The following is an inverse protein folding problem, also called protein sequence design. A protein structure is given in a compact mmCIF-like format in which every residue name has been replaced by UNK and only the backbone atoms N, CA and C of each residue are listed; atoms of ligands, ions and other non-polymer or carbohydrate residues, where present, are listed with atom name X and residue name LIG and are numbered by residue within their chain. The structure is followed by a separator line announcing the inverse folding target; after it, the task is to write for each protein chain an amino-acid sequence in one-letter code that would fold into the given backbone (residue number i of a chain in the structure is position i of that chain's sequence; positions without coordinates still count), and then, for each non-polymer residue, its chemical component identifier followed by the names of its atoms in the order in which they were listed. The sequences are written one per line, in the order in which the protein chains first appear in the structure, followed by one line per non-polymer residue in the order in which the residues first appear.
data_IF_002104145035
#
_entry.id   IF_002104145035
#
_cell.length_a   1.000
_cell.length_b   1.000
_cell.length_c   1.000
_cell.angle_alpha   90.00
_cell.angle_beta   90.00
_cell.angle_gamma   90.00
#
_symmetry.space_group_name_H-M   'P 1'
#
loop_
_entity.id
_entity.type
_entity.pdbx_description
1 polymer ?
#
# COMPACT_ATOMS: atom_id res chain seq x y z
N UNK A 1 5.53 5.39 -21.26
CA UNK A 1 4.64 6.08 -21.91
C UNK A 1 2.99 5.65 -21.06
N UNK A 2 3.49 5.73 -19.70
CA UNK A 2 1.89 5.66 -19.10
C UNK A 2 1.19 6.80 -18.71
N UNK A 3 -0.07 7.15 -19.33
CA UNK A 3 -0.76 7.91 -18.55
C UNK A 3 -1.64 7.80 -17.51
N UNK A 4 -0.68 8.40 -15.99
CA UNK A 4 -1.40 8.28 -14.89
C UNK A 4 -2.83 9.18 -14.84
N UNK A 5 -3.82 8.47 -15.27
CA UNK A 5 -4.86 9.14 -14.80
C UNK A 5 -5.03 9.87 -13.76
N UNK A 6 -4.59 11.24 -13.09
CA UNK A 6 -4.53 12.18 -12.29
C UNK A 6 -6.58 12.26 -12.14
N UNK A 7 -6.75 11.40 -11.12
CA UNK A 7 -8.16 11.98 -10.48
C UNK A 7 -8.18 13.07 -9.84
N UNK A 8 -8.53 14.36 -10.44
CA UNK A 8 -8.66 15.49 -9.67
C UNK A 8 -9.99 15.53 -9.08
N UNK A 9 -9.47 15.32 -7.53
CA UNK A 9 -10.30 15.16 -6.44
C UNK A 9 -10.62 17.32 -6.75
N UNK A 10 -11.86 17.16 -7.49
CA UNK A 10 -12.41 18.38 -7.32
C UNK A 10 -12.73 19.03 -6.28
N UNK A 11 -11.88 19.58 -5.33
CA UNK A 11 -12.95 20.37 -4.44
C UNK A 11 -13.84 21.50 -4.98
N UNK A 12 -15.52 21.00 -4.49
CA UNK A 12 -16.60 22.10 -4.82
C UNK A 12 -16.46 22.96 -4.08
N UNK A 13 -15.51 23.93 -4.01
CA UNK A 13 -16.09 25.00 -3.91
C UNK A 13 -17.55 25.80 -4.20
N UNK A 14 -18.36 25.76 -3.29
CA UNK A 14 -19.66 25.67 -3.09
C UNK A 14 -19.76 27.09 -3.12
N UNK A 15 -19.82 27.34 -4.33
CA UNK A 15 -20.40 28.88 -4.58
C UNK A 15 -21.57 29.25 -3.79
N UNK A 16 -21.91 29.54 -2.42
CA UNK A 16 -23.05 30.45 -2.28
C UNK A 16 -24.18 31.48 -3.27
N UNK A 17 -24.19 31.28 -4.24
CA UNK A 17 -24.76 32.55 -4.72
C UNK A 17 -25.88 32.91 -3.42
N UNK A 18 -26.01 33.87 -2.60
CA UNK A 18 -27.07 34.13 -1.84
C UNK A 18 -27.45 35.70 -3.01
N UNK A 19 -28.74 34.88 -3.82
CA UNK A 19 -29.47 35.98 -4.20
C UNK A 19 -30.57 36.47 -3.82
N UNK A 20 -30.10 37.64 -3.26
CA UNK A 20 -30.64 38.66 -2.31
C UNK A 20 -31.73 38.95 -3.34
N UNK A 21 -33.00 38.71 -3.25
CA UNK A 21 -34.26 39.11 -3.98
C UNK A 21 -34.83 39.90 -2.83
N UNK A 22 -35.30 41.38 -3.19
CA UNK A 22 -36.09 42.25 -2.17
C UNK A 22 -36.79 42.43 -2.76
N UNK A 23 -38.29 41.60 -2.14
CA UNK A 23 -39.69 42.43 -2.67
C UNK A 23 -40.81 42.06 -1.21
N UNK A 24 -40.92 43.12 -0.66
CA UNK A 24 -41.95 43.09 0.08
C UNK A 24 -42.12 44.76 0.23
N UNK A 25 -42.54 45.22 -1.16
CA UNK A 25 -43.30 46.65 -0.86
C UNK A 25 -44.43 46.36 -0.02
N UNK A 26 -44.54 47.30 1.12
CA UNK A 26 -46.05 47.51 1.63
C UNK A 26 -46.29 49.31 2.19
N UNK A 27 -46.87 49.69 1.60
CA UNK A 27 -47.02 51.36 1.96
C UNK A 27 -48.45 50.81 2.92
N UNK A 28 -47.90 51.61 4.08
CA UNK A 28 -48.75 51.84 5.11
C UNK A 28 -47.93 53.41 5.84
N UNK A 29 -48.76 54.12 6.39
CA UNK A 29 -48.46 55.13 7.06
C UNK A 29 -48.17 55.08 8.31
N UNK A 30 -46.64 56.39 8.59
CA UNK A 30 -45.42 56.26 9.90
C UNK A 30 -46.51 55.94 11.52
N UNK A 31 -45.86 55.09 12.25
CA UNK A 31 -46.21 55.14 13.70
C UNK A 31 -44.83 54.44 14.44
N UNK A 32 -44.26 55.04 14.89
CA UNK A 32 -42.61 54.48 15.53
C UNK A 32 -42.13 53.09 15.14
N UNK A 33 -40.70 53.32 15.26
CA UNK A 33 -39.52 52.59 15.82
C UNK A 33 -39.73 51.13 15.67
N UNK A 34 -40.53 50.91 14.94
CA UNK A 34 -40.34 48.90 14.66
C UNK A 34 -38.78 48.84 14.24
N UNK A 35 -38.11 48.31 15.13
CA UNK A 35 -36.64 47.29 14.23
C UNK A 35 -36.73 47.03 13.46
N UNK A 36 -36.28 47.13 12.07
CA UNK A 36 -36.50 46.52 11.27
C UNK A 36 -35.89 44.91 10.98
N UNK A 37 -36.85 44.47 11.83
CA UNK A 37 -36.20 42.63 11.89
C UNK A 37 -36.28 41.89 10.72
N UNK A 38 -35.06 41.46 10.52
CA UNK A 38 -34.79 40.35 8.93
C UNK A 38 -34.47 39.16 10.06
N UNK A 39 -35.07 38.11 8.61
CA UNK A 39 -34.88 36.58 9.29
C UNK A 39 -33.59 36.29 7.70
N UNK A 40 -32.83 35.57 8.29
CA UNK A 40 -31.59 34.85 7.17
C UNK A 40 -31.61 33.50 7.28
N UNK A 41 -31.73 32.59 6.31
CA UNK A 41 -31.87 31.21 6.00
C UNK A 41 -30.51 30.96 5.73
N UNK A 42 -29.43 30.02 6.13
CA UNK A 42 -28.16 29.59 5.70
C UNK A 42 -28.36 27.77 5.59
N UNK A 43 -28.05 26.85 4.65
CA UNK A 43 -27.99 25.65 4.88
C UNK A 43 -26.32 25.31 4.45
N UNK A 44 -25.28 24.68 5.94
CA UNK A 44 -24.15 23.79 5.55
C UNK A 44 -24.65 22.29 5.33
N UNK A 45 -24.03 21.73 4.35
CA UNK A 45 -24.62 20.51 3.71
C UNK A 45 -25.64 19.74 4.94
N UNK A 46 -26.04 19.40 5.71
CA UNK A 46 -27.27 18.72 5.93
C UNK A 46 -28.06 19.60 6.67
N UNK A 47 -27.26 20.74 7.02
CA UNK A 47 -27.87 21.41 8.62
C UNK A 47 -27.83 23.06 8.28
N UNK A 48 -29.48 22.80 8.01
CA UNK A 48 -30.52 24.38 8.01
C UNK A 48 -29.88 25.18 9.51
N UNK A 49 -29.35 26.80 8.83
CA UNK A 49 -29.51 27.96 10.12
C UNK A 49 -30.02 29.07 9.74
N UNK A 50 -31.13 29.43 10.83
CA UNK A 50 -31.85 30.49 10.69
C UNK A 50 -31.62 31.63 11.99
N UNK A 51 -30.92 32.59 11.33
CA UNK A 51 -30.63 34.03 11.78
C UNK A 51 -31.52 34.75 11.84
N UNK A 52 -32.25 35.50 12.91
CA UNK A 52 -32.73 37.24 13.23
C UNK A 52 -31.82 37.79 13.71
N UNK A 53 -32.12 38.77 12.79
CA UNK A 53 -31.20 40.04 13.05
C UNK A 53 -32.03 41.12 13.56
N UNK A 54 -32.19 41.48 14.63
CA UNK A 54 -32.83 42.88 15.11
C UNK A 54 -32.04 44.31 15.62
N UNK A 55 -32.25 45.22 15.17
CA UNK A 55 -31.83 46.28 15.39
C UNK A 55 -29.76 46.51 15.35
N UNK A 56 -29.45 45.50 14.16
CA UNK A 56 -28.49 45.18 13.78
C UNK A 56 -27.87 44.05 14.88
N UNK A 57 -28.51 43.23 15.18
CA UNK A 57 -28.17 42.27 16.46
C UNK A 57 -28.46 40.96 15.83
N UNK A 58 -27.70 39.74 15.53
CA UNK A 58 -27.48 38.94 15.08
C UNK A 58 -27.83 37.89 16.29
N UNK A 59 -28.96 37.07 16.55
CA UNK A 59 -28.98 35.64 17.26
C UNK A 59 -30.20 34.51 16.29
N UNK A 60 -29.98 33.43 17.22
CA UNK A 60 -30.26 32.16 16.65
C UNK A 60 -31.79 31.97 16.88
N UNK A 61 -32.72 31.98 15.73
CA UNK A 61 -34.34 32.01 15.67
C UNK A 61 -34.66 30.42 16.07
N UNK A 62 -35.28 30.72 17.69
CA UNK A 62 -35.43 29.49 18.00
C UNK A 62 -37.33 29.22 17.35
N UNK A 63 -38.06 28.08 17.19
CA UNK A 63 -39.15 27.85 16.78
C UNK A 63 -39.90 28.15 15.56
N UNK A 64 -38.97 29.08 14.49
CA UNK A 64 -38.79 29.18 13.11
C UNK A 64 -39.49 27.97 12.20
N UNK A 65 -40.85 28.54 11.82
CA UNK A 65 -41.11 27.63 10.75
C UNK A 65 -40.19 27.41 9.50
N UNK A 66 -39.66 26.25 9.32
CA UNK A 66 -38.87 25.79 7.99
C UNK A 66 -39.43 25.12 7.29
N UNK A 67 -39.90 25.39 5.51
CA UNK A 67 -40.19 24.61 4.58
C UNK A 67 -39.57 24.52 3.33
N UNK A 68 -38.83 23.14 3.28
CA UNK A 68 -38.45 22.18 2.73
C UNK A 68 -39.03 21.72 1.65
N UNK A 69 -38.88 21.97 0.27
CA UNK A 69 -39.40 21.54 -0.80
C UNK A 69 -38.35 21.17 -2.03
N UNK A 70 -38.62 20.12 -2.71
CA UNK A 70 -37.65 20.29 -4.15
C UNK A 70 -37.76 21.30 -5.14
N UNK A 71 -36.75 21.64 -5.55
CA UNK A 71 -36.37 22.32 -6.53
C UNK A 71 -36.86 22.38 -8.18
N UNK A 72 -36.64 21.06 -7.91
CA UNK A 72 -36.82 20.62 -9.11
C UNK A 72 -37.45 19.31 -9.31
N UNK A 73 -38.26 18.78 -10.63
CA UNK A 73 -39.28 18.15 -10.26
C UNK A 73 -39.02 16.59 -10.77
N UNK A 74 -37.40 16.52 -11.26
CA UNK A 74 -36.79 15.04 -11.45
C UNK A 74 -36.18 14.69 -10.51
N UNK A 75 -36.14 14.77 -9.30
CA UNK A 75 -35.95 14.32 -7.95
C UNK A 75 -37.52 13.28 -7.36
N UNK A 76 -37.64 12.45 -7.71
CA UNK A 76 -39.24 11.82 -7.39
C UNK A 76 -39.36 12.00 -5.78
N UNK A 77 -38.13 12.33 -4.78
CA UNK A 77 -38.69 11.79 -3.79
C UNK A 77 -37.44 12.27 -2.99
N UNK A 78 -37.15 12.93 -1.30
CA UNK A 78 -36.49 13.27 -0.64
C UNK A 78 -37.30 13.22 0.87
N UNK A 79 -36.88 12.15 1.81
CA UNK A 79 -37.42 12.39 3.43
C UNK A 79 -37.51 13.82 3.86
N UNK A 80 -36.18 14.26 3.49
CA UNK A 80 -36.57 16.02 4.66
C UNK A 80 -37.49 16.65 3.80
N UNK A 81 -38.41 16.46 2.84
CA UNK A 81 -39.29 17.13 2.32
C UNK A 81 -40.50 17.41 3.53
N UNK A 82 -40.95 18.94 3.69
CA UNK A 82 -42.17 19.27 5.02
C UNK A 82 -42.06 20.34 5.27
N UNK A 83 -42.76 20.37 6.51
CA UNK A 83 -42.46 21.52 7.40
C UNK A 83 -41.79 21.05 8.89
N UNK A 84 -40.37 21.70 9.27
CA UNK A 84 -39.44 21.82 10.05
C UNK A 84 -39.74 22.91 10.89
N UNK A 85 -39.34 22.86 12.36
CA UNK A 85 -39.22 23.72 13.23
C UNK A 85 -37.30 23.86 13.87
N UNK A 86 -37.00 25.05 14.35
CA UNK A 86 -35.71 25.25 14.44
C UNK A 86 -36.04 24.65 16.02
N UNK A 87 -34.72 23.96 16.80
CA UNK A 87 -33.88 24.33 18.02
C UNK A 87 -33.89 25.90 18.68
N UNK A 88 -33.41 25.58 19.89
CA UNK A 88 -33.22 26.76 20.47
C UNK A 88 -31.91 27.26 20.14
N UNK A 89 -30.87 26.69 18.97
CA UNK A 89 -29.61 27.13 18.41
C UNK A 89 -30.22 27.78 16.94
N UNK A 90 -31.22 27.96 16.52
CA UNK A 90 -31.71 28.16 15.22
C UNK A 90 -31.82 27.28 14.31
N UNK A 91 -31.53 26.15 14.45
CA UNK A 91 -31.18 24.65 13.85
C UNK A 91 -32.38 23.99 13.39
N UNK A 92 -31.74 23.35 11.98
CA UNK A 92 -32.88 21.88 11.97
C UNK A 92 -31.96 20.84 11.15
N UNK A 93 -31.39 19.82 11.42
CA UNK A 93 -30.96 18.86 10.58
C UNK A 93 -31.87 18.43 9.92
N UNK A 94 -31.54 18.32 8.78
CA UNK A 94 -31.85 17.47 7.16
C UNK A 94 -31.14 15.81 7.26
N UNK A 95 -32.16 14.76 6.98
CA UNK A 95 -31.94 13.49 6.36
C UNK A 95 -30.79 13.58 5.47
N UNK A 96 -29.85 12.56 5.19
CA UNK A 96 -29.06 12.43 4.03
C UNK A 96 -29.91 12.09 3.51
N UNK A 97 -29.41 12.41 1.59
CA UNK A 97 -30.48 12.18 0.66
C UNK A 97 -29.89 10.91 -0.20
N UNK A 98 -30.98 10.01 -0.16
CA UNK A 98 -30.86 8.71 -1.21
C UNK A 98 -29.80 9.31 -2.53
N UNK A 99 -30.66 10.16 -2.79
CA UNK A 99 -29.60 10.44 -4.70
C UNK A 99 -29.39 12.40 -4.47
N UNK A 100 -28.97 12.72 -5.07
CA UNK A 100 -28.27 13.81 -5.41
C UNK A 100 -29.35 14.64 -5.49
N UNK A 101 -29.89 16.04 -4.75
CA UNK A 101 -31.54 16.32 -4.88
C UNK A 101 -31.35 18.22 -4.84
N UNK A 102 -31.78 19.04 -5.64
CA UNK A 102 -31.78 20.28 -5.37
C UNK A 102 -33.11 20.73 -4.76
N UNK A 103 -32.99 21.40 -3.37
CA UNK A 103 -34.22 21.96 -2.21
C UNK A 103 -34.27 23.06 -2.49
N UNK A 104 -35.21 23.70 -2.29
CA UNK A 104 -35.85 25.53 -1.73
C UNK A 104 -36.22 25.30 -0.48
N UNK A 105 -35.41 25.82 0.59
CA UNK A 105 -35.85 26.34 1.98
C UNK A 105 -36.41 27.68 2.15
N UNK A 106 -37.15 27.41 2.68
CA UNK A 106 -38.13 29.01 3.22
C UNK A 106 -37.84 28.60 4.92
N UNK A 107 -38.19 29.67 5.16
CA UNK A 107 -37.41 29.53 7.07
C UNK A 107 -38.88 30.86 7.16
N UNK A 108 -39.81 30.68 7.76
CA UNK A 108 -40.77 31.87 7.77
C UNK A 108 -40.80 32.38 9.62
N UNK A 109 -40.87 33.09 10.25
CA UNK A 109 -41.41 33.84 11.83
C UNK A 109 -42.47 34.62 11.00
N UNK A 110 -43.41 34.74 11.88
CA UNK A 110 -44.66 35.69 11.83
C UNK A 110 -44.80 36.40 10.00
N UNK A 111 -44.43 37.27 9.95
CA UNK A 111 -44.35 38.08 8.64
C UNK A 111 -43.24 38.08 7.79
N UNK A 112 -42.14 37.38 8.36
CA UNK A 112 -40.81 37.66 8.02
C UNK A 112 -40.24 36.59 7.67
N UNK A 113 -40.17 36.35 5.90
CA UNK A 113 -39.34 34.93 5.80
C UNK A 113 -38.29 35.54 4.39
N UNK A 114 -37.09 34.17 4.82
CA UNK A 114 -36.11 34.11 4.27
C UNK A 114 -36.08 32.57 3.29
N UNK A 115 -35.21 32.74 2.00
CA UNK A 115 -35.62 31.35 1.01
C UNK A 115 -34.29 30.99 0.43
N UNK A 116 -33.80 29.87 0.57
CA UNK A 116 -32.50 29.84 -0.17
C UNK A 116 -32.85 28.37 -1.32
N UNK A 117 -31.78 28.34 -1.80
CA UNK A 117 -31.85 26.64 -2.94
C UNK A 117 -30.32 26.37 -2.99
N UNK A 118 -30.32 24.91 -2.72
CA UNK A 118 -29.30 24.37 -2.26
C UNK A 118 -29.53 23.06 -3.01
N UNK A 119 -28.20 22.17 -3.07
CA UNK A 119 -28.15 21.00 -3.75
C UNK A 119 -27.69 20.00 -2.61
N UNK A 120 -28.06 19.38 -2.20
CA UNK A 120 -27.54 18.13 -1.26
C UNK A 120 -26.87 17.11 -1.89
N UNK A 121 -25.90 16.70 -1.77
CA UNK A 121 -25.41 15.30 -3.02
C UNK A 121 -25.55 14.55 -2.25
N UNK A 122 -25.76 13.31 -2.35
CA UNK A 122 -25.46 11.67 -1.52
C UNK A 122 -24.22 11.56 -1.04
N UNK A 123 -23.87 11.24 0.18
CA UNK A 123 -23.33 10.88 0.51
C UNK A 123 -22.85 8.95 0.16
N UNK A 124 -21.98 8.85 -1.34
CA UNK A 124 -21.80 7.63 -1.67
C UNK A 124 -21.18 7.08 -0.92
N UNK A 125 -21.81 5.65 0.04
CA UNK A 125 -20.66 4.96 0.73
C UNK A 125 -19.67 4.49 0.03
N UNK A 126 -18.34 4.82 0.00
CA UNK A 126 -17.54 4.20 -1.33
C UNK A 126 -17.30 2.66 -0.74
N UNK A 127 -18.09 1.84 -1.73
CA UNK A 127 -17.59 0.53 -1.74
C UNK A 127 -16.40 0.21 -1.60
N UNK A 128 -15.87 -0.72 -0.98
CA UNK A 128 -14.33 -1.16 -0.62
C UNK A 128 -13.55 -1.40 -1.84
N UNK A 129 -12.20 -0.85 -1.47
CA UNK A 129 -11.50 -0.45 -2.83
C UNK A 129 -9.64 -1.18 -2.49
N UNK A 130 -9.51 -1.63 -3.90
CA UNK A 130 -7.73 -2.42 -3.49
C UNK A 130 -6.99 -1.79 -4.20
N UNK A 131 -6.41 -0.93 -3.96
CA UNK A 131 -4.65 -0.31 -4.51
C UNK A 131 -4.06 -1.61 -4.55
N UNK A 132 -2.80 -1.58 -5.33
CA UNK A 132 -1.86 -2.64 -5.37
C UNK A 132 -0.53 -1.92 -6.01
N UNK A 133 0.52 -1.36 -5.56
CA UNK A 133 1.78 -1.02 -5.66
C UNK A 133 2.70 -1.46 -5.46
N UNK A 134 3.63 -2.01 -6.20
CA UNK A 134 5.34 -2.72 -6.49
C UNK A 134 6.17 -1.88 -6.60
N UNK A 135 7.01 -1.84 -5.36
CA UNK A 135 8.45 -1.20 -5.39
C UNK A 135 9.18 -2.25 -5.44
N UNK A 136 10.02 -2.70 -6.69
CA UNK A 136 10.91 -3.49 -7.05
C UNK A 136 10.60 -5.33 -6.16
N UNK A 137 11.17 -5.62 -4.84
CA UNK A 137 10.81 -6.56 -3.99
C UNK A 137 9.85 -6.43 -3.03
N UNK A 138 9.30 -5.47 -2.92
CA UNK A 138 8.03 -5.57 -2.25
C UNK A 138 6.30 -5.01 -2.82
N UNK A 139 5.52 -5.44 -2.65
CA UNK A 139 3.95 -5.47 -3.04
C UNK A 139 3.06 -4.91 -1.95
N UNK A 140 2.91 -3.75 -1.80
CA UNK A 140 2.11 -2.94 -1.15
C UNK A 140 0.45 -3.28 -1.84
N UNK A 141 -0.27 -4.05 -0.88
CA UNK A 141 -1.77 -3.87 -1.09
C UNK A 141 -2.23 -2.86 -0.12
N UNK A 142 -3.23 -2.10 -0.33
CA UNK A 142 -3.66 -1.11 0.37
C UNK A 142 -5.71 -1.07 0.50
N UNK A 143 -6.41 -1.46 1.34
CA UNK A 143 -7.67 -1.57 1.27
C UNK A 143 -8.57 -0.48 1.91
N UNK A 144 -9.35 -0.13 1.28
CA UNK A 144 -9.85 1.41 1.60
C UNK A 144 -11.43 1.22 1.42
N UNK A 145 -11.93 1.79 2.49
CA UNK A 145 -13.31 2.08 2.43
C UNK A 145 -13.67 3.42 2.97
N UNK A 146 -14.59 4.48 2.33
CA UNK A 146 -14.60 5.63 2.22
C UNK A 146 -13.43 6.63 2.29
N UNK A 147 -11.91 6.14 1.50
CA UNK A 147 -11.08 6.70 1.25
C UNK A 147 -10.20 6.41 2.74
N UNK A 148 -10.80 5.45 3.65
CA UNK A 148 -10.50 5.65 4.87
C UNK A 148 -9.32 3.99 5.14
N UNK A 149 -8.15 3.24 5.54
CA UNK A 149 -7.68 2.18 5.94
C UNK A 149 -8.87 1.31 6.21
N UNK A 150 -9.33 -0.13 5.74
CA UNK A 150 -9.56 -1.10 6.74
C UNK A 150 -8.69 -2.05 7.38
N UNK A 151 -8.91 -1.71 8.91
CA UNK A 151 -8.21 -2.75 9.85
C UNK A 151 -8.54 -4.13 9.35
N UNK A 152 -8.12 -5.29 9.49
CA UNK A 152 -7.97 -6.27 9.50
C UNK A 152 -9.20 -6.75 8.58
N UNK A 153 -9.37 -6.29 7.13
CA UNK A 153 -9.84 -6.23 6.74
C UNK A 153 -9.35 -8.11 5.59
N UNK A 154 -9.97 -9.27 4.99
CA UNK A 154 -9.41 -10.47 4.82
C UNK A 154 -9.02 -9.89 3.36
N UNK A 155 -7.94 -10.27 2.99
CA UNK A 155 -7.01 -10.17 1.31
C UNK A 155 -6.73 -11.56 1.37
N UNK A 156 -7.60 -12.53 0.26
CA UNK A 156 -7.21 -13.53 -0.40
C UNK A 156 -5.89 -13.26 -1.56
N UNK A 157 -5.55 -13.62 -1.80
CA UNK A 157 -3.88 -13.97 -2.79
C UNK A 157 -4.13 -15.26 -3.52
N UNK A 158 -4.38 -14.81 -4.63
CA UNK A 158 -4.08 -16.05 -5.71
C UNK A 158 -3.82 -16.22 -7.15
N UNK A 159 -2.88 -16.74 -7.58
CA UNK A 159 -2.17 -16.96 -8.96
C UNK A 159 -3.49 -16.96 -10.20
N UNK A 160 -3.65 -16.01 -11.21
CA UNK A 160 -4.78 -16.41 -11.96
C UNK A 160 -4.71 -17.65 -13.04
N UNK A 161 -3.30 -18.05 -13.13
CA UNK A 161 -3.02 -19.31 -13.65
C UNK A 161 -2.95 -20.42 -13.02
N UNK A 162 -3.46 -21.82 -13.32
CA UNK A 162 -3.48 -22.78 -12.40
C UNK A 162 -1.66 -23.27 -12.28
N UNK A 163 -1.16 -22.81 -13.75
CA UNK A 163 0.27 -23.49 -13.48
C UNK A 163 0.98 -22.35 -12.87
N UNK A 164 0.79 -21.07 -12.55
CA UNK A 164 2.10 -20.36 -11.80
C UNK A 164 1.88 -20.39 -10.42
N UNK A 165 3.06 -20.42 -9.76
CA UNK A 165 3.09 -19.85 -8.57
C UNK A 165 3.46 -18.98 -8.06
N UNK A 166 2.85 -18.83 -6.61
CA UNK A 166 3.49 -17.12 -5.71
C UNK A 166 3.65 -17.31 -4.52
N UNK A 167 5.08 -16.94 -3.96
CA UNK A 167 5.29 -17.72 -2.79
C UNK A 167 4.33 -16.74 -1.47
N UNK A 168 3.90 -15.76 -2.03
CA UNK A 168 2.44 -15.18 -1.17
C UNK A 168 1.40 -15.07 -1.42
N UNK A 169 0.75 -16.59 -2.02
CA UNK A 169 -0.27 -17.20 -2.09
C UNK A 169 -0.88 -17.90 -0.62
N UNK A 170 -2.33 -16.96 -0.42
CA UNK A 170 -2.54 -17.53 0.51
C UNK A 170 -3.88 -16.55 0.97
N UNK A 171 -4.28 -16.31 2.19
CA UNK A 171 -4.74 -15.18 3.07
C UNK A 171 -4.35 -14.60 4.23
N UNK A 172 -4.38 -13.13 3.97
CA UNK A 172 -3.85 -12.28 5.10
C UNK A 172 -4.73 -11.08 5.29
N UNK A 173 -4.84 -10.32 6.61
CA UNK A 173 -5.37 -9.47 7.59
C UNK A 173 -4.10 -8.16 7.09
N UNK A 174 -4.98 -7.23 6.78
CA UNK A 174 -4.57 -5.89 6.71
C UNK A 174 -4.34 -5.03 8.16
N UNK A 175 -3.25 -4.39 8.33
CA UNK A 175 -3.15 -4.00 9.55
C UNK A 175 -3.71 -2.43 10.03
N UNK A 176 -3.58 -2.12 11.16
CA UNK A 176 -4.50 -0.41 11.68
C UNK A 176 -4.49 0.47 10.56
N UNK A 177 -3.55 0.28 9.22
CA UNK A 177 -3.92 1.50 8.03
C UNK A 177 -4.20 0.95 7.13
N UNK A 178 -5.11 -0.14 6.66
CA UNK A 178 -5.89 -0.55 5.98
C UNK A 178 -4.17 -1.35 4.87
N UNK A 179 -3.07 -1.70 5.86
CA UNK A 179 -1.91 -2.13 4.27
C UNK A 179 -1.59 -3.57 4.75
N UNK A 180 -1.08 -3.69 3.54
CA UNK A 180 -0.60 -5.02 3.48
C UNK A 180 0.68 -5.57 3.07
N UNK A 181 1.57 -5.60 3.06
CA UNK A 181 3.01 -6.06 2.25
C UNK A 181 3.36 -7.45 2.47
N UNK A 182 3.47 -7.54 0.70
CA UNK A 182 3.84 -9.09 -0.03
C UNK A 182 5.18 -9.29 -0.43
N UNK A 183 5.85 -10.14 -0.99
CA UNK A 183 7.36 -10.20 -1.23
C UNK A 183 6.53 -10.18 -2.90
N UNK A 184 7.64 -9.40 -4.14
CA UNK A 184 7.64 -9.35 -5.39
C UNK A 184 8.26 -10.88 -5.36
N UNK A 185 7.20 -11.56 -6.97
CA UNK A 185 7.71 -12.77 -7.41
C UNK A 185 9.47 -12.92 -7.56
N UNK A 186 9.73 -13.76 -7.57
CA UNK A 186 11.69 -13.50 -7.57
C UNK A 186 11.99 -14.17 -9.37
N UNK A 187 11.15 -14.62 -10.10
CA UNK A 187 11.61 -14.94 -11.45
C UNK A 187 11.04 -14.73 -12.43
N UNK A 188 9.62 -15.30 -12.32
CA UNK A 188 9.41 -14.56 -13.61
C UNK A 188 7.72 -13.58 -13.38
N UNK A 189 7.26 -12.61 -14.38
CA UNK A 189 6.26 -12.40 -13.75
C UNK A 189 4.79 -13.08 -14.00
N UNK A 190 4.54 -12.44 -12.65
CA UNK A 190 2.91 -13.78 -12.49
C UNK A 190 1.79 -12.55 -12.19
N UNK A 191 0.45 -12.91 -12.91
CA UNK A 191 -0.50 -12.74 -12.34
C UNK A 191 -1.37 -12.98 -11.56
N UNK A 192 -1.78 -11.90 -10.71
CA UNK A 192 -1.95 -12.29 -8.93
C UNK A 192 -3.55 -11.60 -9.22
N UNK A 193 -4.50 -12.24 -8.45
CA UNK A 193 -5.88 -11.69 -7.97
C UNK A 193 -5.97 -11.38 -6.80
N UNK A 194 -6.35 -10.30 -6.38
CA UNK A 194 -6.37 -9.92 -4.95
C UNK A 194 -8.18 -9.53 -4.65
N UNK A 195 -8.04 -10.16 -3.69
CA UNK A 195 -10.44 -10.82 -3.02
C UNK A 195 -10.13 -9.87 -1.65
N UNK A 196 -10.25 -8.61 -1.16
CA UNK A 196 -10.22 -8.13 -0.31
C UNK A 196 -11.91 -8.00 0.30
N UNK A 197 -12.23 -8.91 1.89
CA UNK A 197 -13.71 -8.97 2.33
C UNK A 197 -13.72 -8.51 3.72
N UNK A 198 -14.42 -7.11 3.84
CA UNK A 198 -14.83 -6.71 4.98
C UNK A 198 -15.94 -6.66 5.40
N UNK A 199 -16.73 -7.02 6.89
CA UNK A 199 -18.28 -7.67 6.96
C UNK A 199 -19.07 -8.05 6.08
N UNK A 200 -20.06 -7.40 4.76
CA UNK A 200 -20.46 -7.85 3.62
C UNK A 200 -19.88 -7.47 2.56
N UNK A 201 -18.79 -6.45 2.49
CA UNK A 201 -18.28 -6.00 0.85
C UNK A 201 -17.37 -6.55 0.75
N UNK A 202 -16.98 -6.34 -0.73
CA UNK A 202 -16.07 -7.18 -1.20
C UNK A 202 -15.46 -6.56 -2.13
N UNK A 203 -14.24 -6.29 -2.78
CA UNK A 203 -13.51 -5.74 -3.71
C UNK A 203 -12.67 -7.27 -4.35
N UNK A 204 -12.13 -6.83 -5.53
CA UNK A 204 -11.05 -7.89 -6.80
C UNK A 204 -10.81 -6.65 -7.05
N UNK A 205 -9.43 -7.38 -7.53
CA UNK A 205 -8.73 -6.75 -8.20
C UNK A 205 -7.48 -7.53 -8.68
N UNK A 206 -7.07 -7.34 -10.08
CA UNK A 206 -5.49 -8.33 -10.30
C UNK A 206 -4.42 -7.51 -11.14
N UNK A 207 -3.50 -7.72 -11.03
CA UNK A 207 -2.65 -6.96 -11.14
C UNK A 207 -1.03 -8.24 -11.59
N UNK A 208 -0.73 -7.67 -12.65
CA UNK A 208 1.00 -8.63 -13.16
C UNK A 208 2.06 -7.47 -11.86
N UNK A 209 2.41 -8.75 -11.22
CA UNK A 209 3.15 -8.62 -10.61
C UNK A 209 4.85 -8.77 -11.59
N UNK A 210 5.85 -7.80 -11.50
CA UNK A 210 6.69 -8.04 -12.02
C UNK A 210 7.93 -9.08 -11.08
N UNK A 211 9.16 -9.32 -11.67
CA UNK A 211 9.98 -9.95 -10.69
C UNK A 211 11.26 -9.27 -10.19
N UNK A 212 11.86 -9.31 -8.56
CA UNK A 212 12.58 -8.81 -8.12
C UNK A 212 13.52 -8.60 -8.97
N UNK A 213 14.50 -6.55 -9.36
CA UNK A 213 15.14 -6.94 -10.01
C UNK A 213 16.39 -7.19 -9.13
N UNK A 214 17.27 -8.18 -9.44
CA UNK A 214 18.67 -8.45 -8.73
C UNK A 214 19.39 -8.30 -9.59
N UNK A 215 20.50 -7.18 -9.06
CA UNK A 215 21.82 -7.37 -9.65
C UNK A 215 22.93 -8.46 -10.15
N UNK A 216 23.19 -9.50 -8.92
CA UNK A 216 23.73 -10.62 -9.16
C UNK A 216 22.95 -11.81 -8.82
N UNK A 217 23.09 -13.01 -9.14
CA UNK A 217 22.81 -14.21 -9.25
C UNK A 217 22.71 -14.11 -7.68
N UNK A 218 24.01 -13.92 -6.55
CA UNK A 218 24.04 -14.82 -5.56
C UNK A 218 22.92 -13.70 -4.46
N UNK A 219 22.46 -12.66 -4.81
CA UNK A 219 21.21 -12.08 -4.44
C UNK A 219 20.05 -13.02 -4.35
N UNK A 220 19.76 -13.12 -6.20
CA UNK A 220 18.81 -14.38 -6.29
C UNK A 220 18.48 -15.66 -5.75
N UNK A 221 19.50 -15.70 -5.37
CA UNK A 221 19.63 -17.21 -4.52
C UNK A 221 19.12 -17.36 -3.17
N UNK A 222 19.97 -16.03 -2.44
CA UNK A 222 20.07 -15.71 -1.42
C UNK A 222 18.52 -15.11 -0.92
N UNK A 223 17.61 -14.70 -1.91
CA UNK A 223 16.02 -14.30 -1.50
C UNK A 223 15.54 -15.43 -1.92
N UNK A 224 15.55 -16.61 -2.88
CA UNK A 224 15.25 -18.00 -3.29
C UNK A 224 15.11 -18.65 -1.87
N UNK A 225 16.47 -18.59 -1.17
CA UNK A 225 16.55 -19.64 -0.03
C UNK A 225 15.56 -18.88 0.97
N UNK A 226 15.63 -17.82 1.45
CA UNK A 226 15.16 -17.21 2.11
C UNK A 226 13.19 -17.80 2.23
N UNK A 227 13.07 -17.62 1.08
CA UNK A 227 11.39 -17.95 0.53
C UNK A 227 11.67 -19.12 1.10
N UNK A 228 12.24 -20.38 0.05
CA UNK A 228 12.00 -21.84 0.42
C UNK A 228 12.24 -22.39 1.20
N UNK A 229 12.69 -21.46 2.90
CA UNK A 229 12.36 -22.09 4.05
C UNK A 229 11.20 -21.71 4.75
N UNK A 230 10.35 -21.15 4.07
CA UNK A 230 9.28 -20.70 4.79
C UNK A 230 8.04 -21.28 3.93
N UNK A 231 8.23 -21.96 2.07
CA UNK A 231 7.10 -21.66 1.79
C UNK A 231 7.29 -23.61 0.86
N UNK A 232 8.51 -24.12 0.99
CA UNK A 232 8.95 -25.10 -0.04
C UNK A 232 8.48 -26.78 0.88
N UNK A 233 7.75 -27.28 0.21
CA UNK A 233 7.02 -28.78 0.80
C UNK A 233 8.63 -30.06 0.68
N UNK A 234 9.83 -29.69 0.00
CA UNK A 234 10.60 -30.15 -0.45
C UNK A 234 12.14 -30.36 0.56
N UNK A 235 12.94 -30.86 0.19
CA UNK A 235 14.63 -30.60 0.62
C UNK A 235 14.79 -29.92 0.51
N UNK A 236 15.03 -29.01 1.09
CA UNK A 236 15.60 -27.44 0.36
C UNK A 236 16.40 -26.94 -0.08
N UNK A 237 17.71 -28.46 0.19
CA UNK A 237 18.99 -28.01 -0.69
C UNK A 237 18.80 -28.84 -2.25
N UNK A 238 17.82 -29.75 -2.26
CA UNK A 238 17.67 -30.11 -3.76
C UNK A 238 16.73 -28.74 -4.41
N UNK A 239 15.44 -28.25 -3.88
CA UNK A 239 15.23 -27.06 -4.25
C UNK A 239 16.13 -25.54 -4.66
N UNK A 240 16.88 -25.73 -3.75
CA UNK A 240 18.07 -24.70 -3.97
C UNK A 240 19.14 -24.74 -4.96
N UNK A 241 19.35 -26.17 -5.35
CA UNK A 241 19.95 -27.03 -6.67
C UNK A 241 19.17 -26.70 -7.53
N UNK A 242 18.68 -27.22 -7.63
CA UNK A 242 17.74 -27.23 -9.16
C UNK A 242 17.41 -25.55 -9.49
N UNK A 243 17.05 -24.38 -8.86
CA UNK A 243 17.16 -23.21 -8.83
C UNK A 243 18.46 -22.75 -9.31
N UNK A 244 19.90 -23.05 -8.57
CA UNK A 244 20.52 -22.69 -8.74
C UNK A 244 21.31 -23.47 -10.48
N UNK A 245 20.97 -24.64 -10.69
CA UNK A 245 21.27 -25.15 -12.06
C UNK A 245 20.43 -24.18 -13.16
N UNK A 246 19.25 -24.27 -13.11
CA UNK A 246 17.93 -23.51 -13.81
C UNK A 246 18.70 -21.73 -14.26
N UNK A 247 19.27 -21.48 -12.98
CA UNK A 247 19.13 -20.02 -13.60
C UNK A 247 20.66 -19.32 -13.35
N UNK A 248 21.39 -20.77 -13.46
CA UNK A 248 22.84 -20.31 -13.38
C UNK A 248 22.89 -19.48 -15.12
N UNK A 249 23.83 -18.00 -15.12
CA UNK A 249 23.89 -17.61 -15.92
C UNK A 249 25.51 -18.10 -16.37
N UNK A 250 26.51 -18.98 -16.11
CA UNK A 250 27.25 -19.61 -16.82
C UNK A 250 27.13 -21.01 -17.51
N UNK A 251 25.89 -21.02 -17.86
CA UNK A 251 25.42 -22.62 -19.17
C UNK A 251 25.66 -23.50 -18.19
N UNK A 252 24.96 -24.26 -17.19
CA UNK A 252 25.82 -25.11 -16.42
C UNK A 252 25.72 -26.55 -17.63
N UNK A 253 26.54 -27.67 -17.17
CA UNK A 253 26.36 -28.61 -18.05
C UNK A 253 25.36 -29.51 -17.52
N UNK A 254 25.15 -30.45 -18.64
CA UNK A 254 24.22 -31.36 -18.48
C UNK A 254 23.77 -32.52 -17.49
N UNK A 255 25.27 -32.64 -16.48
CA UNK A 255 25.11 -33.50 -15.41
C UNK A 255 25.33 -31.99 -14.24
N UNK A 256 25.07 -31.13 -14.23
CA UNK A 256 24.63 -30.09 -13.14
C UNK A 256 23.64 -30.14 -12.31
N UNK A 257 23.63 -30.23 -10.93
CA UNK A 257 22.80 -30.33 -10.00
C UNK A 257 23.18 -31.54 -8.90
N UNK A 258 22.47 -31.65 -8.27
CA UNK A 258 22.11 -32.85 -7.34
C UNK A 258 22.36 -34.25 -8.20
N UNK A 259 23.27 -35.08 -7.77
CA UNK A 259 22.46 -37.04 -8.03
C UNK A 259 21.38 -37.01 -8.02
N UNK A 260 20.60 -37.85 -8.38
CA UNK A 260 19.79 -38.97 -8.73
C UNK A 260 19.44 -39.33 -6.85
N UNK A 261 20.23 -39.57 -6.54
CA UNK A 261 20.63 -40.09 -4.96
C UNK A 261 20.28 -39.55 -3.94
N UNK A 262 19.73 -37.88 -4.50
CA UNK A 262 20.41 -36.87 -3.52
C UNK A 262 19.26 -36.72 -2.67
N UNK A 263 18.78 -37.30 -1.72
CA UNK A 263 17.92 -37.18 -0.85
C UNK A 263 17.86 -38.25 0.51
N UNK A 264 16.81 -37.67 1.91
CA UNK A 264 16.82 -38.78 2.67
C UNK A 264 17.04 -40.46 2.03
N UNK A 265 17.31 -41.47 2.69
CA UNK A 265 17.47 -42.84 2.55
C UNK A 265 15.61 -43.17 2.28
N UNK A 266 14.91 -43.46 1.41
CA UNK A 266 14.15 -44.03 1.12
C UNK A 266 13.24 -45.18 2.43
N UNK A 267 12.12 -45.04 2.75
CA UNK A 267 11.95 -46.32 3.69
C UNK A 267 11.15 -47.14 2.66
N UNK A 268 12.17 -47.80 2.18
CA UNK A 268 12.12 -48.68 1.80
C UNK A 268 12.30 -49.94 2.88
N UNK A 269 11.10 -50.35 3.06
CA UNK A 269 10.41 -51.87 3.80
C UNK A 269 10.86 -52.83 3.00
N UNK A 270 11.85 -53.15 2.25
CA UNK A 270 11.96 -53.86 0.89
C UNK A 270 13.45 -54.32 0.32
N UNK A 271 14.40 -55.12 1.03
CA UNK A 271 15.45 -56.22 0.76
C UNK A 271 16.47 -55.36 -0.18
N UNK A 272 17.64 -54.96 0.88
CA UNK A 272 19.13 -54.81 0.21
C UNK A 272 19.66 -54.21 -0.91
N UNK A 273 19.05 -52.88 -0.98
CA UNK A 273 20.11 -52.21 -1.49
C UNK A 273 21.45 -51.71 -0.86
N UNK A 274 21.99 -52.68 -0.46
CA UNK A 274 23.31 -52.24 -0.23
C UNK A 274 24.25 -50.97 -0.96
N UNK A 275 23.95 -49.95 -0.48
CA UNK A 275 24.49 -48.95 -1.09
C UNK A 275 25.63 -49.25 -1.28
N UNK A 276 26.47 -49.48 -2.53
CA UNK A 276 27.38 -49.64 -2.92
C UNK A 276 28.52 -48.64 -2.77
N UNK A 277 29.20 -49.30 -1.92
CA UNK A 277 30.95 -48.81 -1.24
C UNK A 277 30.94 -48.52 -2.57
N UNK A 278 31.98 -47.46 -2.73
CA UNK A 278 32.11 -46.91 -3.99
C UNK A 278 33.74 -47.58 -4.22
N UNK A 279 33.74 -48.40 -5.34
CA UNK A 279 34.93 -49.61 -5.31
C UNK A 279 36.15 -49.72 -4.81
N UNK A 280 36.39 -48.00 -4.41
CA UNK A 280 37.84 -47.87 -3.46
C UNK A 280 37.56 -47.94 -2.16
N UNK A 281 36.77 -48.18 -1.49
CA UNK A 281 36.61 -48.15 0.05
C UNK A 281 37.27 -50.07 0.26
N UNK A 282 37.97 -50.27 0.45
CA UNK A 282 38.59 -51.55 0.63
C UNK A 282 37.71 -52.52 1.87
N UNK A 283 37.09 -53.41 0.95
CA UNK A 283 36.30 -54.42 1.72
C UNK A 283 37.51 -54.80 3.22
N UNK A 284 37.53 -54.84 4.10
CA UNK A 284 37.81 -54.73 5.36
C UNK A 284 36.63 -55.90 5.64
N UNK A 285 37.25 -56.96 5.25
CA UNK A 285 36.22 -58.42 5.96
C UNK A 285 36.97 -59.45 6.66
N UNK A 286 37.14 -59.28 7.71
CA UNK A 286 38.10 -59.95 8.68
C UNK A 286 37.58 -61.93 8.73
N UNK A 287 37.60 -62.59 7.42
CA UNK A 287 37.39 -64.13 8.08
C UNK A 287 38.21 -64.63 7.55
N UNK A 288 38.88 -65.55 8.72
CA UNK A 288 39.78 -66.88 8.91
C UNK A 288 39.23 -67.79 8.18
N UNK A 289 40.32 -68.20 7.51
CA UNK A 289 40.54 -69.86 7.34
C UNK A 289 41.30 -69.94 6.47
N UNK A 290 42.79 -70.52 6.68
CA UNK A 290 43.18 -71.83 6.23
C UNK A 290 43.77 -71.37 4.51
N UNK A 291 45.06 -71.08 4.07
CA UNK A 291 45.91 -71.95 3.89
C UNK A 291 47.14 -71.56 3.15
N UNK A 292 48.30 -71.78 3.36
CA UNK A 292 49.77 -71.78 2.40
C UNK A 292 49.50 -71.63 1.00
N UNK A 293 50.20 -70.51 0.66
CA UNK A 293 51.86 -70.36 -0.32
C UNK A 293 52.39 -69.11 -0.64
N UNK A 294 53.52 -69.26 -0.69
CA UNK A 294 54.57 -67.89 -1.36
C UNK A 294 54.04 -67.43 -2.64
N UNK A 295 53.97 -65.96 -2.60
CA UNK A 295 55.19 -65.59 -3.81
C UNK A 295 54.98 -64.09 -3.61
N UNK A 296 56.21 -63.51 -3.80
CA UNK A 296 56.20 -61.93 -4.13
C UNK A 296 55.88 -61.71 -5.06
N UNK A 297 55.27 -60.02 -4.47
CA UNK A 297 55.09 -59.19 -5.48
C UNK A 297 54.97 -57.53 -4.80
N UNK A 298 56.23 -56.97 -4.62
CA UNK A 298 56.09 -55.84 -4.34
C UNK A 298 54.79 -54.85 -5.03
N UNK A 299 54.90 -54.17 -4.46
CA UNK A 299 53.74 -52.57 -5.14
C UNK A 299 52.93 -52.06 -4.24
N UNK A 300 54.04 -50.90 -3.66
CA UNK A 300 54.01 -49.83 -3.02
C UNK A 300 53.51 -48.65 -3.55
N UNK A 301 51.71 -48.87 -3.65
CA UNK A 301 51.22 -47.97 -3.98
C UNK A 301 51.86 -46.42 -3.97
N UNK A 302 52.53 -45.47 -4.33
CA UNK A 302 53.04 -44.16 -4.64
C UNK A 302 51.36 -43.06 -4.17
N UNK A 303 51.92 -41.97 -3.60
CA UNK A 303 50.89 -41.17 -4.09
C UNK A 303 50.37 -41.04 -5.05
N UNK A 304 49.48 -40.60 -5.78
CA UNK A 304 48.52 -39.99 -7.13
C UNK A 304 49.69 -38.95 -7.25
N UNK A 305 49.80 -39.12 -8.75
CA UNK A 305 51.07 -38.31 -9.75
C UNK A 305 50.71 -37.03 -10.00
N UNK A 306 50.06 -36.23 -8.98
CA UNK A 306 49.98 -35.00 -9.50
C UNK A 306 50.45 -34.33 -7.79
N UNK A 307 51.12 -35.02 -7.29
CA UNK A 307 51.98 -34.15 -6.29
C UNK A 307 53.61 -33.45 -6.74
N UNK A 308 53.35 -33.04 -7.80
CA UNK A 308 55.07 -32.75 -8.24
C UNK A 308 55.51 -31.93 -7.36
N UNK A 309 57.38 -32.28 -7.45
CA UNK A 309 58.10 -31.87 -6.21
C UNK A 309 59.20 -30.53 -6.78
N UNK A 310 58.85 -29.39 -6.01
CA UNK A 310 60.08 -28.94 -5.86
C UNK A 310 60.68 -28.26 -4.39
N UNK A 311 60.96 -28.37 -3.72
CA UNK A 311 63.13 -28.49 -4.08
C UNK A 311 63.40 -27.12 -3.31
N UNK A 312 64.03 -27.11 -2.25
CA UNK A 312 64.31 -26.25 -1.36
C UNK A 312 65.48 -25.48 -1.69
N UNK A 313 65.61 -24.00 -1.35
CA UNK A 313 66.86 -23.58 -0.60
C UNK A 313 67.31 -22.03 -1.16
N UNK A 314 67.33 -21.26 -0.48
CA UNK A 314 68.61 -20.02 -0.50
C UNK A 314 67.82 -19.41 0.40
N UNK A 315 68.43 -19.49 1.82
CA UNK A 315 69.23 -18.83 2.62
C UNK A 315 69.92 -17.62 2.44
N UNK A 316 69.08 -16.30 2.26
CA UNK A 316 70.32 -14.83 2.52
C UNK A 316 69.40 -13.82 2.96
N UNK A 317 69.32 -13.40 4.50
CA UNK A 317 70.18 -12.43 4.86
C UNK A 317 69.49 -10.92 5.45
N UNK A 318 69.77 -10.63 6.14
CA UNK A 318 69.93 -9.42 6.89
C UNK A 318 69.21 -8.43 6.82
N UNK A 319 68.56 -7.15 7.71
CA UNK A 319 68.83 -6.14 8.32
C UNK A 319 67.58 -5.34 7.75
N UNK A 320 66.97 -4.58 8.78
CA UNK A 320 65.97 -3.34 8.92
C UNK A 320 64.86 -3.26 7.54
N UNK A 321 64.20 -2.31 8.79
CA UNK A 321 63.75 -0.57 8.84
C UNK A 321 62.75 -0.82 9.99
N UNK A 322 62.83 -0.08 10.86
CA UNK A 322 61.74 0.59 11.73
C UNK A 322 61.73 1.99 11.41
N UNK A 323 60.84 2.57 10.87
CA UNK A 323 60.42 3.96 11.42
C UNK A 323 59.73 4.33 10.27
N UNK A 324 57.98 4.62 10.66
CA UNK A 324 57.76 5.51 10.92
C UNK A 324 57.80 6.66 10.04
N UNK A 325 56.55 6.67 9.59
CA UNK A 325 55.45 7.82 9.09
C UNK A 325 53.83 7.86 9.59
N UNK A 326 52.90 8.36 9.84
CA UNK A 326 52.61 9.56 9.95
C UNK A 326 51.83 9.82 9.34
N UNK A 327 50.50 9.98 9.24
CA UNK A 327 49.24 11.25 8.59
C UNK A 327 48.06 10.84 9.41
N UNK A 328 48.11 11.63 10.19
CA UNK A 328 47.01 12.36 10.99
C UNK A 328 46.20 13.24 9.21
N UNK A 329 44.92 12.38 9.29
CA UNK A 329 44.09 13.26 8.45
C UNK A 329 42.70 13.38 9.74
N UNK A 330 41.67 13.75 10.39
CA UNK A 330 41.71 14.80 10.54
C UNK A 330 40.01 15.04 10.04
N UNK A 331 39.48 15.53 11.02
CA UNK A 331 37.57 15.18 10.76
C UNK A 331 37.27 16.03 9.38
N UNK A 332 35.93 15.52 8.60
CA UNK A 332 35.29 16.19 7.58
C UNK A 332 33.97 16.07 7.93
N UNK A 333 33.35 16.51 8.52
CA UNK A 333 32.19 16.72 8.91
C UNK A 333 31.41 17.69 7.86
N UNK A 334 30.84 16.94 7.08
CA UNK A 334 30.23 17.68 5.43
C UNK A 334 28.58 17.08 5.01
N UNK A 335 28.05 17.78 6.50
CA UNK A 335 26.90 18.18 6.43
C UNK A 335 26.32 19.43 5.71
N UNK A 336 25.90 19.51 4.27
CA UNK A 336 25.45 20.97 3.14
C UNK A 336 24.67 19.87 2.33
N UNK A 337 23.19 20.10 2.96
CA UNK A 337 22.29 20.31 1.84
C UNK A 337 20.74 21.27 2.44
N UNK A 338 20.82 22.85 2.04
CA UNK A 338 20.45 23.46 2.23
C UNK A 338 19.11 22.92 0.98
N UNK A 339 17.92 23.69 1.83
CA UNK A 339 17.06 24.83 0.81
C UNK A 339 15.52 24.28 1.80
N UNK A 340 15.18 24.99 3.12
CA UNK A 340 14.19 25.55 3.58
C UNK A 340 13.86 26.93 2.95
N UNK A 341 12.93 27.15 2.15
CA UNK A 341 12.15 28.40 1.32
C UNK A 341 11.52 28.51 2.63
N UNK A 342 11.60 29.32 3.40
CA UNK A 342 10.36 30.19 4.14
C UNK A 342 9.95 31.29 3.62
N UNK A 343 8.65 30.71 2.85
CA UNK A 343 7.90 32.09 2.56
C UNK A 343 6.92 32.54 3.84
N UNK A 344 7.11 33.53 4.59
CA UNK A 344 6.82 34.10 5.94
C UNK A 344 5.74 34.83 4.79
N UNK A 345 4.09 35.11 5.08
CA UNK A 345 3.40 36.03 4.85
C UNK A 345 3.80 37.53 5.62
N UNK A 346 3.84 38.59 4.66
CA UNK A 346 3.88 39.58 5.49
C UNK A 346 2.83 40.53 4.30
N UNK A 347 1.92 40.95 4.62
CA UNK A 347 0.53 42.00 4.33
C UNK A 347 1.16 43.32 4.21
N UNK A 348 0.83 44.29 2.96
CA UNK A 348 0.70 45.63 3.26
C UNK A 348 0.13 46.41 1.91
N UNK A 349 -1.02 45.68 1.70
CA UNK A 349 -1.54 46.26 0.48
C UNK A 349 -2.39 47.95 0.77
N UNK A 350 -1.55 48.90 1.03
CA UNK A 350 -1.45 50.21 0.92
C UNK A 350 -2.60 50.61 -0.27
N UNK A 351 -3.76 51.18 -0.12
CA UNK A 351 -5.00 51.89 -0.36
C UNK A 351 -4.29 53.56 -1.02
N UNK A 352 -4.39 53.63 -2.23
CA UNK A 352 -4.79 54.49 -2.61
C UNK A 352 -5.00 55.25 -4.20
N UNK A 353 -6.11 55.45 -4.45
CA UNK A 353 -6.96 56.05 -5.11
C UNK A 353 -6.49 56.60 -6.54
N UNK A 354 -7.03 56.54 -7.48
CA UNK A 354 -8.06 57.58 -8.26
C UNK A 354 -8.44 57.25 -9.76
N UNK A 355 -9.89 57.62 -10.05
CA UNK A 355 -10.29 56.83 -11.29
C UNK A 355 -11.58 57.56 -11.37
N UNK A 356 -12.29 58.55 -10.93
CA UNK A 356 -13.22 59.69 -11.78
C UNK A 356 -13.34 60.37 -12.68
N UNK A 357 -13.86 59.87 -14.13
CA UNK A 357 -14.45 60.44 -14.86
C UNK A 357 -14.62 59.75 -16.24
#
# INVERSE_FOLDING_TARGET
MNSHRVFAIGLALVMCLSVLAPLGTVAAEQDEDEADETLTVDVDDDVVTVTITEDGNESSAENVTVDVSLADAENASYEGVGDHTTDENGTVELPAPDETVTIDVTATDGDVSDSTTVTLVVEEDEELSIDVTQDNDTVAVTVTENASGVDAASVAVATVDENASYADEGSYETDENGTLSLSAPLTDPVDVEFVATHDNDSAETTVTLEPVETQNFGSLVSMFVEDAKNNSDGPLGLTVANFVVEHNPGNAPDHAGPPDHAGPPGDDDGEDDKGGQPSWAGNGNSDKNDKKDKKDKDDKGGPPSHAGPHGDDAEADDEDDAEADDDEIEDGDDEESDDEEDEADEDDDADDEDGDS
#
